data_IF_542173805856
#
_entry.id   IF_542173805856
#
_cell.length_a   1.000
_cell.length_b   1.000
_cell.length_c   1.000
_cell.angle_alpha   90.00
_cell.angle_beta   90.00
_cell.angle_gamma   90.00
#
_symmetry.space_group_name_H-M   'P 1'
#
loop_
_entity.id
_entity.type
_entity.pdbx_description
1 polymer ?
#
# COMPACT_ATOMS: atom_id res chain seq x y z
N UNK A 1 -4.81 6.50 4.76
CA UNK A 1 -4.13 5.71 5.22
C UNK A 1 -3.52 6.45 6.21
N UNK A 2 -2.78 6.10 7.15
CA UNK A 2 -2.69 6.53 8.66
C UNK A 2 -1.39 6.35 8.82
N UNK A 3 -0.13 7.25 8.64
CA UNK A 3 1.47 6.77 9.11
C UNK A 3 1.36 6.59 10.74
N UNK A 4 1.08 7.24 11.13
CA UNK A 4 1.41 7.43 13.08
C UNK A 4 0.44 5.88 13.45
N UNK A 5 -0.69 5.05 13.07
CA UNK A 5 -1.41 3.96 12.89
C UNK A 5 -0.21 2.61 12.57
N UNK A 6 0.51 3.32 11.77
CA UNK A 6 0.61 2.07 10.53
C UNK A 6 -0.26 1.22 9.77
N UNK A 7 -1.11 1.66 9.39
CA UNK A 7 -2.68 1.30 8.67
C UNK A 7 -3.07 1.77 7.88
N UNK A 8 -3.96 0.81 7.11
CA UNK A 8 -4.53 1.27 5.57
C UNK A 8 -6.24 0.88 6.28
N UNK A 9 -6.79 2.17 5.62
CA UNK A 9 -8.53 1.46 6.26
C UNK A 9 -9.36 1.91 4.91
N UNK A 10 -10.14 0.90 5.09
CA UNK A 10 -11.28 0.95 3.78
C UNK A 10 -12.12 1.32 4.19
N UNK A 11 -12.65 2.53 3.32
CA UNK A 11 -13.59 3.31 3.38
C UNK A 11 -15.09 3.22 2.38
N UNK A 12 -16.62 2.38 3.16
CA UNK A 12 -17.03 2.88 1.72
C UNK A 12 -17.80 4.00 1.73
N UNK A 13 -17.74 4.54 0.67
CA UNK A 13 -18.65 5.86 0.31
C UNK A 13 -19.99 5.74 0.10
N UNK A 14 -21.26 6.06 0.51
CA UNK A 14 -22.56 5.61 -0.05
C UNK A 14 -22.77 6.96 -1.00
N UNK A 15 -24.31 6.56 -1.69
CA UNK A 15 -24.76 7.73 -2.72
C UNK A 15 -24.90 8.91 -1.79
N UNK A 16 -24.65 9.37 -0.94
CA UNK A 16 -24.73 10.74 -0.50
C UNK A 16 -23.80 11.36 0.14
N UNK A 17 -22.39 10.64 -0.40
CA UNK A 17 -21.12 10.91 -0.28
C UNK A 17 -20.30 10.32 1.25
N UNK A 18 -21.20 9.97 2.05
CA UNK A 18 -20.80 9.75 3.63
C UNK A 18 -20.26 8.42 3.42
N UNK A 19 -19.00 8.48 4.16
CA UNK A 19 -17.83 7.30 4.12
C UNK A 19 -18.20 7.01 5.44
N UNK A 20 -17.81 5.43 5.61
CA UNK A 20 -17.76 4.68 6.55
C UNK A 20 -16.78 3.23 6.59
N UNK A 21 -16.32 3.12 7.70
CA UNK A 21 -15.52 2.43 7.90
C UNK A 21 -15.78 0.93 7.65
N UNK A 22 -15.03 0.14 6.51
CA UNK A 22 -14.97 -1.27 6.23
C UNK A 22 -14.33 -2.10 6.68
N UNK A 23 -13.41 -1.71 7.29
CA UNK A 23 -12.04 -2.60 7.52
C UNK A 23 -10.57 -1.40 7.79
N UNK A 24 -10.27 -2.03 8.89
CA UNK A 24 -8.51 -1.30 9.34
C UNK A 24 -7.88 -2.42 8.79
N UNK A 25 -6.41 -2.45 8.10
CA UNK A 25 -5.21 -3.49 7.65
C UNK A 25 -4.48 -2.87 8.70
N UNK A 26 -3.78 -3.59 9.71
CA UNK A 26 -2.83 -3.01 10.65
C UNK A 26 -1.72 -3.82 9.24
N UNK A 27 -0.54 -2.44 9.50
CA UNK A 27 0.35 -2.83 8.63
C UNK A 27 1.64 -3.31 9.90
N UNK A 28 2.77 -4.09 9.83
CA UNK A 28 3.94 -3.81 10.61
C UNK A 28 3.94 -2.14 11.21
N UNK A 29 4.42 -2.49 12.40
CA UNK A 29 4.04 -1.30 13.56
C UNK A 29 5.56 -0.51 12.84
N UNK A 30 5.46 0.72 12.66
CA UNK A 30 6.68 1.70 11.86
C UNK A 30 6.90 1.71 10.53
N UNK A 31 5.42 0.98 10.13
CA UNK A 31 5.75 1.50 8.66
C UNK A 31 5.69 2.77 8.00
N UNK A 32 4.98 3.31 8.47
CA UNK A 32 4.77 4.90 8.06
C UNK A 32 4.32 4.45 6.43
N UNK A 33 3.05 4.11 6.60
CA UNK A 33 2.24 3.97 4.84
C UNK A 33 2.47 5.33 4.62
N UNK A 34 2.62 6.07 3.01
CA UNK A 34 2.60 7.33 2.75
C UNK A 34 1.86 7.39 1.63
N UNK A 35 2.15 6.42 0.56
CA UNK A 35 1.09 6.39 -0.76
C UNK A 35 0.89 4.87 -1.18
N UNK A 36 -0.07 5.04 -1.79
CA UNK A 36 -1.11 3.54 -2.07
C UNK A 36 -1.68 3.94 -3.63
N UNK A 37 -1.39 2.70 -4.51
CA UNK A 37 -2.10 2.60 -5.39
C UNK A 37 -2.73 1.25 -5.79
N UNK A 38 -3.93 1.31 -6.74
CA UNK A 38 -4.51 0.17 -7.05
C UNK A 38 -3.97 -0.18 -8.49
N UNK A 39 -3.52 -1.73 -8.51
CA UNK A 39 -3.33 -1.99 -10.09
C UNK A 39 -3.95 -3.34 -10.45
N UNK A 40 -4.18 -3.40 -11.68
CA UNK A 40 -4.80 -5.17 -12.17
C UNK A 40 -4.09 -5.80 -12.75
N UNK A 41 -3.61 -6.81 -12.86
CA UNK A 41 -2.85 -7.68 -12.95
C UNK A 41 -3.79 -9.27 -13.14
N UNK A 42 -3.60 -9.84 -14.84
CA UNK A 42 -4.03 -11.16 -15.04
C UNK A 42 -5.74 -11.21 -14.57
N UNK A 43 -6.49 -9.65 -14.59
CA UNK A 43 -7.71 -9.84 -13.84
C UNK A 43 -8.00 -9.77 -12.87
N UNK A 44 -7.18 -9.34 -11.91
CA UNK A 44 -6.52 -9.08 -10.17
C UNK A 44 -6.22 -8.33 -10.09
N UNK A 45 -7.30 -7.46 -8.92
CA UNK A 45 -6.54 -6.07 -8.48
C UNK A 45 -5.88 -6.13 -7.36
N UNK A 46 -5.08 -5.28 -7.06
CA UNK A 46 -4.12 -5.42 -5.99
C UNK A 46 -4.32 -4.57 -5.43
N UNK A 47 -3.70 -3.76 -4.37
CA UNK A 47 -3.39 -2.49 -3.73
C UNK A 47 -1.88 -2.71 -3.14
N UNK A 48 -1.22 -1.64 -3.92
CA UNK A 48 0.10 -1.28 -3.39
C UNK A 48 0.41 -0.49 -2.33
N UNK A 49 1.31 -0.66 -1.22
CA UNK A 49 0.92 0.49 -0.57
C UNK A 49 2.98 0.88 -0.11
N UNK A 50 3.27 1.88 -0.22
CA UNK A 50 4.47 2.73 0.08
C UNK A 50 4.75 2.60 1.58
N UNK A 51 5.49 1.29 2.05
CA UNK A 51 5.61 1.84 3.57
C UNK A 51 7.04 2.65 3.89
N UNK A 52 7.11 3.72 4.18
CA UNK A 52 8.44 4.77 3.61
C UNK A 52 9.29 3.91 4.91
N UNK A 53 8.52 4.35 5.53
CA UNK A 53 9.84 4.36 7.20
C UNK A 53 10.76 3.12 6.97
N UNK A 54 10.13 1.65 6.24
CA UNK A 54 11.02 0.77 6.42
C UNK A 54 11.49 -0.02 4.84
N UNK A 55 11.48 0.95 3.94
CA UNK A 55 11.57 1.16 2.49
C UNK A 55 11.36 0.14 1.63
N UNK A 56 9.84 -0.52 2.24
CA UNK A 56 9.33 -1.32 1.25
C UNK A 56 8.12 -1.04 0.46
N UNK A 57 7.42 -1.55 -0.11
CA UNK A 57 6.18 -1.60 -0.77
C UNK A 57 5.37 -2.98 -0.04
N UNK A 58 4.35 -2.79 0.36
CA UNK A 58 3.14 -4.09 0.93
C UNK A 58 2.13 -3.71 -0.12
N UNK A 59 2.16 -5.25 -0.41
CA UNK A 59 0.96 -5.27 -1.76
C UNK A 59 0.12 -6.35 -1.08
N UNK A 60 -1.69 -6.13 -1.37
CA UNK A 60 -2.76 -6.71 -0.87
C UNK A 60 -3.31 -7.52 -2.46
N UNK A 61 -3.88 -8.44 -2.13
CA UNK A 61 -4.99 -8.73 -3.12
C UNK A 61 -6.37 -8.19 -2.95
N UNK A 62 -7.02 -7.61 -3.63
CA UNK A 62 -8.24 -6.92 -3.45
C UNK A 62 -9.03 -8.10 -3.56
N UNK A 63 -9.78 -8.91 -2.45
CA UNK A 63 -10.95 -9.89 -3.09
C UNK A 63 -12.31 -9.40 -2.37
N UNK A 64 -12.37 -8.60 -2.99
CA UNK A 64 -14.23 -7.93 -2.58
C UNK A 64 -13.76 -6.79 -0.98
N UNK A 65 -14.99 -6.42 -0.90
CA UNK A 65 -14.97 -4.80 0.35
C UNK A 65 -14.93 -5.87 1.21
N UNK A 66 -14.00 -5.44 2.31
CA UNK A 66 -13.53 -6.22 3.62
C UNK A 66 -12.80 -6.77 3.51
N UNK A 67 -12.70 -7.60 2.21
CA UNK A 67 -11.53 -8.87 1.72
C UNK A 67 -10.14 -8.25 1.29
N UNK A 68 -9.46 -7.88 1.64
CA UNK A 68 -8.20 -7.43 0.73
C UNK A 68 -7.09 -8.07 1.84
N UNK A 69 -6.19 -9.28 1.16
CA UNK A 69 -5.09 -10.01 1.83
C UNK A 69 -4.03 -9.69 1.51
N UNK A 70 -3.04 -9.92 2.76
CA UNK A 70 -1.40 -9.48 1.89
C UNK A 70 -1.26 -10.43 1.34
N UNK A 71 -0.42 -10.36 0.42
CA UNK A 71 0.39 -10.86 -0.51
C UNK A 71 1.99 -11.15 -0.55
N UNK A 72 2.30 -10.21 -0.37
CA UNK A 72 4.10 -9.49 -0.35
C UNK A 72 4.20 -8.11 0.26
N UNK A 73 5.28 -8.20 0.83
CA UNK A 73 5.94 -7.11 1.43
C UNK A 73 7.70 -7.25 0.43
N UNK A 74 7.50 -6.19 -0.25
CA UNK A 74 8.85 -6.32 -1.17
C UNK A 74 9.91 -5.14 -0.70
N UNK A 75 10.74 -5.38 -0.30
CA UNK A 75 12.01 -4.60 -0.32
C UNK A 75 12.67 -3.70 -1.10
N UNK A 76 12.40 -2.80 -1.22
CA UNK A 76 12.74 -1.77 -2.41
C UNK A 76 14.33 -1.59 -2.33
N UNK A 77 14.86 -1.35 -1.35
CA UNK A 77 16.23 -1.03 -1.40
C UNK A 77 17.60 -2.28 -2.38
N UNK A 78 16.47 -3.50 -2.16
CA UNK A 78 17.80 -4.47 -3.55
C UNK A 78 17.45 -3.62 -4.54
N UNK A 79 16.58 -3.31 -5.42
CA UNK A 79 16.39 -2.46 -6.48
C UNK A 79 16.92 -1.54 -7.09
N UNK A 80 18.06 -0.80 -5.68
CA UNK A 80 19.07 0.28 -5.96
C UNK A 80 19.91 0.35 -5.66
N UNK A 81 20.37 -0.80 -5.01
CA UNK A 81 22.15 -1.12 -4.29
C UNK A 81 23.03 -0.38 -5.13
N UNK A 82 22.88 -1.00 -6.18
CA UNK A 82 24.16 -0.22 -7.61
C UNK A 82 23.98 1.47 -7.98
N UNK A 83 22.63 2.31 -7.38
CA UNK A 83 22.55 3.32 -7.80
C UNK A 83 22.67 4.71 -6.66
N UNK A 84 22.36 4.06 -6.14
CA UNK A 84 21.76 4.87 -4.52
C UNK A 84 21.02 4.19 -3.31
N UNK A 85 21.72 5.36 -2.44
CA UNK A 85 21.65 4.37 -1.14
C UNK A 85 19.49 5.28 -0.93
N UNK A 86 18.69 4.39 0.05
CA UNK A 86 17.15 4.63 -0.26
C UNK A 86 17.18 4.22 1.16
N UNK A 87 16.20 5.10 1.77
CA UNK A 87 16.07 5.32 3.19
C UNK A 87 14.45 5.91 3.37
N UNK A 88 14.08 5.90 4.76
CA UNK A 88 12.94 6.72 5.50
C UNK A 88 12.75 7.99 4.79
N UNK A 89 14.06 8.60 4.59
CA UNK A 89 14.18 10.06 4.11
C UNK A 89 14.06 10.71 3.04
N UNK A 90 14.24 9.81 2.14
CA UNK A 90 14.21 9.82 0.57
C UNK A 90 13.69 9.20 -0.26
N UNK A 91 12.49 8.49 -0.06
CA UNK A 91 11.29 7.56 -0.33
C UNK A 91 9.87 7.86 -0.17
N UNK A 92 9.64 8.25 -1.09
CA UNK A 92 8.50 9.04 -1.34
C UNK A 92 7.70 8.98 -2.88
N UNK A 93 6.51 9.12 -3.01
CA UNK A 93 6.09 8.93 -4.13
C UNK A 93 5.60 7.75 -4.55
N UNK A 94 4.39 7.33 -5.63
CA UNK A 94 4.66 6.02 -6.02
C UNK A 94 3.09 6.03 -7.13
N UNK A 95 3.58 5.67 -8.05
CA UNK A 95 2.36 5.05 -9.51
C UNK A 95 2.70 3.66 -9.74
N UNK A 96 1.66 3.22 -9.92
CA UNK A 96 1.73 1.56 -10.52
C UNK A 96 1.06 1.67 -11.91
N UNK A 97 2.19 0.99 -12.58
CA UNK A 97 1.22 0.78 -14.14
C UNK A 97 1.94 -0.82 -14.20
N UNK A 98 0.85 -1.28 -14.72
CA UNK A 98 0.91 -3.30 -14.82
C UNK A 98 -0.11 -3.14 -16.38
N UNK A 99 0.77 -3.99 -17.07
CA UNK A 99 0.43 -4.47 -18.06
C UNK A 99 -0.81 -5.69 -17.58
N UNK A 100 -2.18 -5.66 -18.05
CA UNK A 100 -3.01 -6.84 -17.79
C UNK A 100 -2.51 -7.87 -18.28
#
# INVERSE_FOLDING_TARGET
MDPGASQVVEIAVDESLQGSTVKQYQLAMGSGPLDGAVGSVAGKDYLFVLSAAMTSIDIFALCGKGGAEPVQTFNVTTAFEQVAPVSSRNLQGMAVYVVA
#
